data_IF_008599898917
#
_entry.id   IF_008599898917
#
_cell.length_a   1.000
_cell.length_b   1.000
_cell.length_c   1.000
_cell.angle_alpha   90.00
_cell.angle_beta   90.00
_cell.angle_gamma   90.00
#
_symmetry.space_group_name_H-M   'P 1'
#
loop_
_entity.id
_entity.type
_entity.pdbx_description
1 polymer ?
#
# COMPACT_ATOMS: atom_id res chain seq x y z
N UNK A 1 -23.06 -22.84 0.68
CA UNK A 1 -23.18 -21.95 -0.38
C UNK A 1 -22.01 -21.38 -0.18
N UNK A 2 -20.88 -21.58 -0.78
CA UNK A 2 -19.38 -21.19 -1.14
C UNK A 2 -19.59 -19.15 -1.03
N UNK A 3 -19.24 -18.25 -0.33
CA UNK A 3 -20.00 -16.93 0.07
C UNK A 3 -19.13 -16.77 -1.14
N UNK A 4 -19.82 -15.40 -2.25
CA UNK A 4 -19.02 -14.97 -2.92
C UNK A 4 -18.18 -13.85 -2.60
N UNK A 5 -16.87 -13.88 -3.51
CA UNK A 5 -16.01 -12.77 -3.24
C UNK A 5 -16.71 -11.47 -3.39
N UNK A 6 -16.23 -10.65 -2.17
CA UNK A 6 -17.31 -9.12 -2.89
C UNK A 6 -16.23 -8.51 -3.96
N UNK A 7 -17.18 -8.13 -4.88
CA UNK A 7 -16.35 -7.35 -6.32
C UNK A 7 -16.32 -5.47 -5.79
N UNK A 8 -15.36 -5.00 -5.97
CA UNK A 8 -15.27 -3.68 -5.75
C UNK A 8 -14.96 -3.00 -7.08
N UNK A 9 -15.64 -1.87 -7.75
CA UNK A 9 -15.46 -1.04 -8.99
C UNK A 9 -14.55 -0.42 -8.78
N UNK A 10 -13.24 -0.21 -8.92
CA UNK A 10 -12.82 0.65 -8.91
C UNK A 10 -11.96 1.65 -10.33
N UNK A 11 -11.68 3.00 -10.09
CA UNK A 11 -12.01 3.69 -11.70
C UNK A 11 -10.05 3.18 -12.41
N UNK A 12 -9.32 2.72 -11.49
CA UNK A 12 -7.72 2.44 -11.65
C UNK A 12 -7.26 1.47 -12.20
N UNK A 13 -8.25 0.11 -11.18
CA UNK A 13 -8.19 -1.20 -11.58
C UNK A 13 -9.44 -2.07 -12.15
N UNK A 14 -10.22 -1.24 -11.98
CA UNK A 14 -11.70 -1.53 -12.61
C UNK A 14 -12.09 -2.76 -11.69
N UNK A 15 -12.57 -3.85 -12.24
CA UNK A 15 -13.25 -4.93 -10.84
C UNK A 15 -12.07 -5.71 -9.81
N UNK A 16 -12.01 -4.95 -8.91
CA UNK A 16 -10.98 -5.93 -7.68
C UNK A 16 -11.82 -6.87 -7.10
N UNK A 17 -11.22 -8.50 -7.26
CA UNK A 17 -11.98 -8.78 -5.66
C UNK A 17 -11.82 -9.64 -4.75
N UNK A 18 -11.72 -9.27 -3.67
CA UNK A 18 -11.34 -9.43 -2.23
C UNK A 18 -12.59 -10.74 -1.53
N UNK A 19 -11.87 -11.55 -1.16
CA UNK A 19 -11.92 -12.55 -0.58
C UNK A 19 -12.70 -12.39 1.04
N UNK A 20 -13.20 -13.28 1.98
CA UNK A 20 -14.11 -13.15 2.45
C UNK A 20 -13.12 -12.40 4.17
N UNK A 21 -12.05 -12.73 4.16
CA UNK A 21 -10.99 -12.20 4.95
C UNK A 21 -10.63 -11.49 4.87
N UNK A 22 -10.49 -11.05 4.17
CA UNK A 22 -10.43 -9.22 3.38
C UNK A 22 -11.15 -8.84 3.91
N UNK A 23 -12.16 -8.84 3.80
CA UNK A 23 -13.81 -7.98 3.69
C UNK A 23 -13.60 -7.74 5.25
N UNK A 24 -13.36 -8.93 6.13
CA UNK A 24 -13.91 -8.88 7.49
C UNK A 24 -13.20 -7.71 7.88
N UNK A 25 -11.68 -7.22 7.65
CA UNK A 25 -10.98 -5.82 7.87
C UNK A 25 -11.58 -4.64 7.71
N UNK A 26 -11.80 -4.89 5.66
CA UNK A 26 -12.16 -3.51 5.31
C UNK A 26 -13.49 -2.96 5.95
N UNK A 27 -14.56 -3.73 6.62
CA UNK A 27 -15.67 -3.35 7.33
C UNK A 27 -15.61 -3.04 8.43
N UNK A 28 -14.18 -3.18 9.25
CA UNK A 28 -13.89 -2.49 10.37
C UNK A 28 -13.91 -0.92 10.44
N UNK A 29 -14.58 -0.36 11.60
CA UNK A 29 -14.23 0.77 11.99
C UNK A 29 -12.92 1.56 11.49
N UNK A 30 -12.17 1.11 11.70
CA UNK A 30 -10.37 1.62 12.01
C UNK A 30 -10.13 1.39 10.55
N UNK A 31 -10.61 0.74 9.33
CA UNK A 31 -10.42 0.64 8.18
C UNK A 31 -11.42 1.71 7.46
N UNK A 32 -12.70 1.86 7.58
CA UNK A 32 -13.31 2.68 7.40
C UNK A 32 -13.02 4.06 7.50
N UNK A 33 -12.67 4.56 8.54
CA UNK A 33 -12.08 5.88 8.79
C UNK A 33 -11.03 6.53 7.58
N UNK A 34 -10.53 5.67 6.68
CA UNK A 34 -9.75 5.92 6.01
C UNK A 34 -10.58 6.87 4.67
N UNK A 35 -11.35 6.71 4.70
CA UNK A 35 -12.70 7.60 3.85
C UNK A 35 -12.92 8.77 4.11
N UNK A 36 -11.93 9.24 5.34
CA UNK A 36 -11.73 10.27 5.68
C UNK A 36 -10.84 11.67 5.52
N UNK A 37 -10.23 10.78 5.34
CA UNK A 37 -8.61 10.81 5.17
C UNK A 37 -8.10 11.38 3.98
N UNK A 38 -8.05 12.47 3.05
CA UNK A 38 -7.73 13.04 1.90
C UNK A 38 -5.98 12.55 1.84
N UNK A 39 -6.06 11.96 0.90
CA UNK A 39 -4.79 10.96 0.29
C UNK A 39 -3.73 12.36 0.21
N UNK A 40 -4.23 13.42 -0.74
CA UNK A 40 -3.44 14.74 -0.59
C UNK A 40 -3.49 15.63 0.33
N UNK A 41 -4.18 15.51 1.19
CA UNK A 41 -4.34 16.76 2.54
C UNK A 41 -4.72 17.62 1.72
N UNK A 42 -4.17 18.93 2.30
CA UNK A 42 -4.58 20.15 1.63
C UNK A 42 -3.75 20.35 0.51
N UNK A 43 -3.96 19.48 -0.18
CA UNK A 43 -3.60 20.06 -1.67
C UNK A 43 -4.74 19.65 -2.68
N UNK A 44 -5.92 19.40 -2.06
CA UNK A 44 -7.05 19.51 -2.18
C UNK A 44 -7.58 21.18 -2.77
N UNK A 45 -7.26 21.67 -1.87
CA UNK A 45 -7.48 23.30 -2.10
C UNK A 45 -7.02 24.22 -3.14
N UNK A 46 -5.56 23.32 -3.20
CA UNK A 46 -5.37 24.06 -4.50
C UNK A 46 -5.86 23.10 -6.28
N UNK A 47 -5.68 21.51 -5.84
CA UNK A 47 -6.08 20.74 -6.93
C UNK A 47 -7.62 20.38 -7.04
N UNK A 48 -8.69 20.79 -6.99
CA UNK A 48 -10.30 20.64 -6.90
C UNK A 48 -10.61 19.40 -6.72
N UNK A 49 -9.80 18.52 -8.08
CA UNK A 49 -9.99 17.08 -8.29
C UNK A 49 -9.19 16.10 -7.24
N UNK A 50 -8.06 16.64 -6.44
CA UNK A 50 -7.90 15.39 -5.81
C UNK A 50 -8.35 15.16 -4.46
N UNK A 51 -9.58 14.89 -4.72
CA UNK A 51 -10.71 14.57 -3.58
C UNK A 51 -10.46 13.68 -3.16
N UNK A 52 -9.61 11.97 -3.51
CA UNK A 52 -9.56 11.27 -2.88
C UNK A 52 -9.05 10.73 -1.71
N UNK A 53 -8.99 9.82 -1.19
CA UNK A 53 -8.93 9.31 0.03
C UNK A 53 -8.15 8.16 -0.03
N UNK A 54 -7.36 7.76 1.52
CA UNK A 54 -6.76 6.77 1.91
C UNK A 54 -7.46 5.69 1.41
N UNK A 55 -8.80 5.51 1.56
CA UNK A 55 -9.00 3.96 1.91
C UNK A 55 -9.36 3.63 0.43
N UNK A 56 -9.61 4.30 -0.89
CA UNK A 56 -9.60 3.56 -2.10
C UNK A 56 -8.35 3.13 -2.23
N UNK A 57 -7.19 4.21 -2.06
CA UNK A 57 -5.68 3.66 -2.46
C UNK A 57 -5.34 2.37 -1.57
N UNK A 58 -5.56 2.12 0.00
CA UNK A 58 -5.43 1.23 0.49
C UNK A 58 -5.91 -0.13 -0.10
N UNK A 59 -7.26 -0.19 -0.50
CA UNK A 59 -7.90 -0.81 -1.51
C UNK A 59 -6.91 -1.54 -2.91
N UNK A 60 -6.68 -0.58 -3.52
CA UNK A 60 -6.19 -0.60 -4.66
C UNK A 60 -4.74 -1.18 -4.42
N UNK A 61 -3.80 -0.23 -3.55
CA UNK A 61 -2.56 -1.36 -2.78
C UNK A 61 -2.76 -3.13 -2.53
N UNK A 62 -3.48 -2.97 -2.05
CA UNK A 62 -3.91 -4.44 -1.31
C UNK A 62 -4.34 -5.36 -2.46
N UNK A 63 -4.74 -4.71 -3.93
CA UNK A 63 -5.13 -5.30 -4.92
C UNK A 63 -4.05 -5.65 -5.26
N UNK A 64 -3.10 -4.93 -5.63
CA UNK A 64 -2.01 -5.08 -6.40
C UNK A 64 -1.37 -5.95 -5.81
N UNK A 65 -0.92 -5.91 -4.73
CA UNK A 65 -0.19 -6.53 -3.71
C UNK A 65 -0.68 -8.27 -4.04
N UNK A 66 -1.82 -8.85 -3.86
CA UNK A 66 -2.43 -9.68 -3.88
C UNK A 66 -1.80 -10.73 -5.49
N UNK A 67 -2.29 -9.51 -6.30
CA UNK A 67 -1.97 -9.82 -7.65
C UNK A 67 -0.67 -10.16 -7.84
N UNK A 68 0.28 -9.50 -7.42
CA UNK A 68 1.65 -9.56 -7.56
C UNK A 68 2.41 -10.75 -6.73
N UNK A 69 1.63 -11.33 -5.85
CA UNK A 69 2.23 -12.10 -4.88
C UNK A 69 1.86 -13.63 -5.54
N UNK A 70 0.74 -13.08 -5.79
CA UNK A 70 -0.13 -15.19 -6.44
C UNK A 70 0.74 -15.23 -7.37
N UNK A 71 0.61 -14.27 -8.54
CA UNK A 71 1.87 -14.69 -9.10
C UNK A 71 3.29 -14.85 -9.67
N UNK A 72 3.69 -14.18 -8.66
CA UNK A 72 5.16 -14.64 -8.44
C UNK A 72 4.90 -15.98 -7.81
N UNK A 73 4.20 -16.55 -7.00
CA UNK A 73 4.15 -17.91 -6.55
C UNK A 73 4.13 -19.17 -7.65
N UNK A 74 2.91 -18.69 -8.53
CA UNK A 74 2.26 -19.56 -9.16
C UNK A 74 3.03 -19.45 -10.38
N UNK A 75 3.60 -18.44 -11.02
CA UNK A 75 4.80 -18.50 -12.21
C UNK A 75 5.91 -19.45 -12.07
N UNK A 76 6.23 -19.63 -11.19
CA UNK A 76 7.80 -20.20 -10.54
C UNK A 76 7.60 -21.15 -9.66
N UNK A 77 6.33 -21.74 -9.37
CA UNK A 77 6.29 -22.65 -8.35
C UNK A 77 6.74 -22.88 -6.97
N UNK A 78 6.97 -21.61 -6.50
CA UNK A 78 7.28 -21.15 -5.23
C UNK A 78 6.39 -21.96 -4.09
N UNK A 79 7.25 -22.77 -2.85
CA UNK A 79 6.38 -22.80 -1.98
C UNK A 79 5.70 -22.12 -1.14
N UNK A 80 4.06 -21.94 -1.22
CA UNK A 80 3.08 -20.81 -0.17
C UNK A 80 3.38 -21.48 1.04
N UNK A 81 4.51 -20.64 1.93
CA UNK A 81 4.19 -20.50 3.43
C UNK A 81 2.08 -20.82 3.76
N UNK A 82 2.54 -20.92 5.22
CA UNK A 82 0.45 -21.08 5.63
C UNK A 82 0.58 -19.01 5.76
N UNK A 83 -0.47 -18.41 4.94
CA UNK A 83 -1.01 -17.56 5.12
C UNK A 83 0.12 -16.13 4.40
N UNK A 84 1.05 -16.99 3.51
CA UNK A 84 2.09 -15.06 2.88
C UNK A 84 1.35 -14.55 1.88
N UNK A 85 0.08 -14.85 1.37
CA UNK A 85 -0.21 -13.59 0.27
C UNK A 85 -1.66 -13.31 1.05
N UNK A 86 -1.88 -13.84 2.30
CA UNK A 86 -2.73 -13.35 3.08
C UNK A 86 -2.19 -11.92 4.11
N UNK A 87 -1.16 -12.66 4.35
CA UNK A 87 -0.22 -11.50 5.24
C UNK A 87 0.40 -10.56 4.40
N UNK A 88 1.10 -10.65 3.10
CA UNK A 88 1.03 -9.56 1.99
C UNK A 88 0.09 -8.85 2.00
N UNK A 89 -0.83 -9.26 1.52
CA UNK A 89 -2.83 -8.55 1.30
C UNK A 89 -2.85 -7.56 2.64
N UNK A 90 -2.65 -8.07 3.84
CA UNK A 90 -3.49 -7.17 4.55
C UNK A 90 -2.00 -6.58 5.12
N UNK A 91 -0.82 -6.73 4.84
CA UNK A 91 0.16 -5.28 5.33
C UNK A 91 -0.13 -4.39 4.26
N UNK A 92 -0.33 -4.27 2.74
CA UNK A 92 -0.88 -3.29 1.80
C UNK A 92 -1.79 -2.95 2.27
N UNK A 93 -3.01 -4.10 2.66
CA UNK A 93 -4.31 -2.82 3.02
C UNK A 93 -4.11 -2.34 3.99
N UNK A 94 -3.32 -2.69 4.87
CA UNK A 94 -3.11 -1.65 6.30
C UNK A 94 -2.03 -0.85 6.46
N UNK A 95 -1.50 -0.21 5.24
CA UNK A 95 0.36 0.57 6.13
C UNK A 95 -0.21 1.44 5.59
N UNK A 96 -1.33 1.95 5.51
CA UNK A 96 -1.74 3.58 5.72
C UNK A 96 -2.65 3.67 6.50
N UNK A 97 -3.02 2.71 7.88
CA UNK A 97 -3.79 2.75 8.98
C UNK A 97 -2.99 3.66 10.00
N UNK A 98 -2.26 4.41 9.88
CA UNK A 98 -1.48 5.49 10.63
C UNK A 98 -1.76 6.54 10.37
N UNK A 99 -2.07 6.60 9.19
CA UNK A 99 -2.35 8.11 8.69
C UNK A 99 -3.10 9.15 9.65
N UNK A 100 -3.02 10.27 9.74
CA UNK A 100 -3.63 11.14 10.83
C UNK A 100 -4.81 12.25 10.21
N UNK A 101 -5.22 13.29 10.47
CA UNK A 101 -5.88 13.90 9.43
C UNK A 101 -5.02 14.92 8.32
N UNK A 102 -5.54 14.96 6.85
CA UNK A 102 -4.45 15.69 5.82
C UNK A 102 -3.32 14.87 5.90
N UNK A 103 -3.35 13.36 5.82
CA UNK A 103 -2.49 12.74 5.60
C UNK A 103 -0.74 12.99 6.15
N UNK A 104 0.30 13.57 5.21
CA UNK A 104 1.44 13.86 5.63
C UNK A 104 1.44 15.25 6.35
N UNK A 105 0.73 15.49 6.25
CA UNK A 105 0.52 17.14 7.15
C UNK A 105 0.28 16.74 8.62
N UNK A 106 0.04 16.02 8.99
CA UNK A 106 -0.08 15.37 10.15
C UNK A 106 1.48 14.70 10.90
N UNK A 107 1.49 13.62 10.03
CA UNK A 107 2.99 13.09 10.70
C UNK A 107 4.47 14.08 10.05
N UNK A 108 4.44 15.28 9.47
CA UNK A 108 5.48 15.58 8.73
C UNK A 108 5.82 17.02 9.52
N UNK A 109 4.29 17.78 9.83
CA UNK A 109 4.21 19.33 10.86
C UNK A 109 4.10 19.38 11.63
N UNK A 110 2.44 18.66 11.74
CA UNK A 110 1.78 18.73 13.27
C UNK A 110 2.30 18.02 14.20
N UNK A 111 2.71 16.93 14.16
CA UNK A 111 3.12 16.12 15.65
C UNK A 111 4.62 17.04 15.57
N UNK A 112 5.46 16.28 14.74
CA UNK A 112 6.82 17.23 14.92
C UNK A 112 6.74 18.73 15.33
N UNK A 113 5.69 19.69 15.39
CA UNK A 113 5.59 20.73 15.99
C UNK A 113 4.97 20.46 17.33
N UNK A 114 4.11 19.73 17.41
CA UNK A 114 3.51 19.47 18.88
C UNK A 114 4.48 18.92 20.17
N UNK A 115 4.68 17.54 19.04
CA UNK A 115 5.92 16.73 20.08
C UNK A 115 6.93 16.17 19.20
N UNK A 116 8.12 17.26 19.28
CA UNK A 116 9.05 16.71 18.44
C UNK A 116 10.02 15.59 18.25
N UNK A 117 10.14 15.53 19.81
CA UNK A 117 10.96 14.29 20.09
C UNK A 117 10.13 12.52 20.31
N UNK A 118 8.86 13.15 19.75
CA UNK A 118 8.34 11.84 19.29
C UNK A 118 8.31 10.48 18.57
N UNK A 119 9.48 10.90 17.42
CA UNK A 119 9.62 10.41 15.93
C UNK A 119 8.84 9.90 15.68
N UNK A 120 7.65 10.23 15.86
CA UNK A 120 6.58 9.29 15.36
C UNK A 120 6.60 9.24 13.50
N UNK A 121 5.88 8.58 13.28
CA UNK A 121 5.81 7.67 11.63
C UNK A 121 4.25 7.59 11.39
N UNK A 122 3.86 8.06 10.38
CA UNK A 122 2.17 6.68 10.04
C UNK A 122 2.79 5.50 10.00
N UNK A 123 3.73 4.80 9.80
CA UNK A 123 3.66 3.33 9.58
C UNK A 123 3.96 2.79 11.39
N UNK A 124 4.73 3.76 12.09
CA UNK A 124 4.69 3.31 13.33
C UNK A 124 3.13 3.46 14.18
N UNK A 125 2.17 3.80 13.21
CA UNK A 125 0.53 4.31 13.63
C UNK A 125 -0.08 3.45 12.89
N UNK A 126 0.53 2.58 11.84
CA UNK A 126 -0.39 1.50 10.97
C UNK A 126 -0.07 0.39 11.65
N UNK A 127 1.21 -0.19 12.45
CA UNK A 127 1.31 -1.27 13.18
C UNK A 127 0.65 -1.06 14.38
N UNK A 128 0.19 0.47 15.49
CA UNK A 128 -0.39 0.28 16.57
C UNK A 128 -1.71 -0.05 15.86
N UNK A 129 -2.16 0.30 14.79
CA UNK A 129 -3.34 -0.06 14.26
C UNK A 129 -3.57 -1.23 13.87
N UNK A 130 -3.01 -1.96 13.75
CA UNK A 130 -3.64 -3.37 12.86
C UNK A 130 -2.83 -4.35 14.68
N UNK A 131 -2.26 -4.08 14.85
CA UNK A 131 -2.23 -4.39 16.56
C UNK A 131 -3.90 -3.91 17.76
N UNK A 132 -4.60 -3.14 17.38
CA UNK A 132 -5.51 -2.96 18.02
C UNK A 132 -6.76 -3.78 17.16
N UNK A 133 -6.89 -3.77 15.87
CA UNK A 133 -7.80 -4.38 15.24
C UNK A 133 -7.33 -5.85 14.99
N UNK A 134 -6.41 -6.58 15.50
CA UNK A 134 -6.29 -8.34 15.44
C UNK A 134 -7.14 -8.56 16.83
N UNK A 135 -6.65 -7.42 18.11
CA UNK A 135 -7.41 -7.50 19.56
C UNK A 135 -9.28 -7.66 19.28
N UNK A 136 -9.75 -6.87 18.32
CA UNK A 136 -11.06 -6.43 18.16
C UNK A 136 -11.79 -7.54 17.19
N UNK A 137 -10.99 -8.01 16.44
CA UNK A 137 -11.75 -9.47 15.58
C UNK A 137 -11.64 -10.51 16.37
N UNK A 138 -12.37 -11.02 17.11
CA UNK A 138 -12.69 -11.83 18.08
C UNK A 138 -12.59 -13.02 16.87
N UNK A 139 -13.27 -13.44 16.17
CA UNK A 139 -13.09 -14.10 14.79
C UNK A 139 -12.86 -13.58 13.38
N UNK A 140 -11.68 -13.63 12.46
CA UNK A 140 -11.52 -13.70 11.62
C UNK A 140 -11.38 -15.08 10.99
N UNK A 141 -12.17 -15.22 9.87
CA UNK A 141 -12.41 -16.21 8.69
C UNK A 141 -11.02 -17.18 8.45
N UNK A 142 -9.75 -15.87 8.43
CA UNK A 142 -8.72 -17.05 8.23
C UNK A 142 -7.85 -16.88 9.73
N UNK A 143 -7.09 -17.75 10.02
CA UNK A 143 -6.59 -18.16 11.02
C UNK A 143 -5.09 -17.53 11.45
N UNK A 144 -5.04 -16.30 11.65
CA UNK A 144 -4.06 -15.87 12.07
C UNK A 144 -3.33 -16.01 13.19
N UNK A 145 -2.14 -16.12 13.47
CA UNK A 145 -1.41 -16.53 14.12
C UNK A 145 -0.51 -14.94 15.08
N UNK A 146 -0.20 -15.15 15.82
CA UNK A 146 0.68 -13.91 16.25
C UNK A 146 1.89 -13.41 15.60
N UNK A 147 2.93 -14.94 15.09
CA UNK A 147 4.10 -14.80 14.28
C UNK A 147 3.40 -14.20 13.14
N UNK A 148 1.87 -13.90 12.53
CA UNK A 148 1.40 -13.70 11.28
C UNK A 148 1.44 -12.26 11.43
N UNK A 149 0.93 -11.41 12.39
CA UNK A 149 0.54 -9.93 13.02
C UNK A 149 2.36 -9.47 13.24
N UNK A 150 2.99 -10.19 13.66
CA UNK A 150 4.26 -9.87 13.64
C UNK A 150 4.93 -9.43 12.12
N UNK A 151 4.84 -10.20 11.59
CA UNK A 151 5.01 -10.53 10.16
C UNK A 151 4.25 -9.68 9.19
N UNK A 152 3.27 -8.94 9.09
CA UNK A 152 2.43 -7.72 8.55
C UNK A 152 2.96 -6.50 9.07
N UNK A 153 3.29 -6.31 10.37
CA UNK A 153 4.25 -5.24 10.86
C UNK A 153 5.22 -5.17 10.45
N UNK A 154 5.77 -6.17 10.06
CA UNK A 154 7.83 -6.04 9.35
C UNK A 154 7.42 -5.70 8.39
N UNK A 155 6.42 -6.29 7.26
CA UNK A 155 6.32 -5.75 6.22
C UNK A 155 5.75 -4.26 5.97
N UNK A 156 5.06 -3.46 6.89
CA UNK A 156 4.06 -2.41 6.57
C UNK A 156 5.54 -1.91 6.73
N UNK A 157 6.29 -1.96 7.83
CA UNK A 157 7.35 -1.13 8.21
C UNK A 157 8.46 -1.33 6.91
N UNK A 158 8.78 -2.53 5.96
CA UNK A 158 9.69 -2.72 5.11
C UNK A 158 10.72 -3.24 6.00
N UNK A 159 10.78 -3.81 7.13
CA UNK A 159 12.04 -4.14 7.57
C UNK A 159 12.12 -5.81 7.72
N UNK A 160 12.97 -6.74 6.58
CA UNK A 160 13.32 -7.95 6.67
C UNK A 160 13.87 -8.48 7.84
N UNK A 161 14.60 -8.17 8.67
CA UNK A 161 15.74 -8.27 9.97
C UNK A 161 15.04 -9.63 10.98
N UNK A 162 15.37 -10.74 10.71
CA UNK A 162 14.69 -11.36 11.85
C UNK A 162 13.86 -12.08 11.33
N UNK A 163 13.51 -12.05 9.76
CA UNK A 163 11.76 -12.46 9.70
C UNK A 163 12.44 -14.33 9.53
N UNK A 164 12.06 -15.09 9.44
CA UNK A 164 11.48 -16.45 9.08
C UNK A 164 11.33 -16.68 7.95
N UNK A 165 10.45 -16.13 6.99
CA UNK A 165 9.45 -15.79 5.37
C UNK A 165 10.74 -14.82 4.63
N UNK A 166 10.50 -15.57 3.53
CA UNK A 166 11.43 -15.44 2.53
C UNK A 166 11.69 -13.72 1.92
N UNK A 167 12.72 -13.22 1.74
CA UNK A 167 12.99 -11.82 1.53
C UNK A 167 12.15 -11.57 0.91
N UNK A 168 11.83 -11.78 -0.23
CA UNK A 168 11.14 -11.11 -1.90
C UNK A 168 9.35 -10.58 -1.12
N UNK A 169 9.70 -11.03 -0.11
CA UNK A 169 8.02 -10.82 0.45
C UNK A 169 8.27 -9.57 0.57
N UNK A 170 9.19 -8.86 1.10
CA UNK A 170 9.47 -7.60 1.48
C UNK A 170 9.55 -6.60 0.34
N UNK A 171 10.04 -6.98 -0.75
CA UNK A 171 10.13 -6.04 -1.87
C UNK A 171 7.97 -5.40 -2.47
N UNK A 172 7.49 -6.41 -2.33
CA UNK A 172 5.62 -6.18 -2.70
C UNK A 172 5.45 -4.68 -2.11
N UNK A 173 5.08 -4.75 -0.58
CA UNK A 173 4.45 -3.95 -0.05
C UNK A 173 5.58 -2.34 0.11
N UNK A 174 6.56 -2.24 0.90
CA UNK A 174 7.53 -1.16 1.24
C UNK A 174 8.91 -1.70 1.15
N UNK A 175 9.85 -1.28 -0.26
CA UNK A 175 10.75 -1.93 -0.71
C UNK A 175 12.14 -0.84 -0.11
N UNK A 176 12.12 -1.07 0.90
CA UNK A 176 13.31 -0.04 1.42
C UNK A 176 14.53 -0.48 0.43
N UNK A 177 14.67 -1.48 -0.49
CA UNK A 177 16.16 -1.54 -1.36
C UNK A 177 16.23 -0.68 -2.40
N UNK A 178 15.24 -0.98 -2.95
CA UNK A 178 14.65 0.16 -4.41
C UNK A 178 13.58 1.28 -4.74
N UNK A 179 12.81 0.99 -3.73
CA UNK A 179 11.33 1.73 -3.68
C UNK A 179 10.61 1.31 -4.71
N UNK A 180 10.44 0.40 -5.31
CA UNK A 180 9.32 -0.23 -6.14
C UNK A 180 9.14 -1.31 -5.66
N UNK A 181 7.52 -0.23 -5.33
CA UNK A 181 6.59 -1.41 -4.79
C UNK A 181 5.15 -1.07 -5.00
N UNK A 182 3.82 -1.64 -4.82
CA UNK A 182 3.00 -1.90 -5.27
C UNK A 182 2.00 -0.67 -4.29
N UNK A 183 2.39 0.03 -3.62
CA UNK A 183 1.86 1.08 -3.06
C UNK A 183 2.14 2.78 -3.75
N UNK A 184 3.47 2.55 -4.38
CA UNK A 184 3.67 3.48 -5.42
C UNK A 184 3.06 3.00 -6.88
N UNK A 185 2.86 2.00 -7.13
CA UNK A 185 2.09 1.58 -8.30
C UNK A 185 0.45 2.12 -7.96
N UNK A 186 0.26 2.15 -7.07
CA UNK A 186 -1.40 2.79 -6.99
C UNK A 186 -1.68 4.14 -6.99
N UNK A 187 -1.22 4.86 -6.16
CA UNK A 187 -0.73 6.28 -6.11
C UNK A 187 -0.01 6.87 -6.48
N UNK A 188 0.46 6.22 -7.80
CA UNK A 188 0.91 7.09 -9.17
C UNK A 188 0.32 7.02 -9.97
N UNK A 189 -0.46 5.80 -10.06
CA UNK A 189 -1.58 6.05 -11.19
C UNK A 189 -3.20 6.52 -10.29
N UNK A 190 -3.29 6.50 -9.42
CA UNK A 190 -4.45 7.45 -8.57
C UNK A 190 -3.77 8.74 -8.39
N UNK A 191 -3.31 9.64 -8.07
CA UNK A 191 -3.14 10.41 -7.92
C UNK A 191 -2.66 11.03 -9.41
N UNK A 192 -2.29 10.59 -10.78
CA UNK A 192 -2.38 11.06 -11.76
C UNK A 192 -3.79 11.02 -12.02
N UNK A 193 -4.37 10.34 -12.11
CA UNK A 193 -6.12 10.13 -12.73
C UNK A 193 -6.77 11.60 -11.61
N UNK A 194 -6.94 11.71 -10.62
CA UNK A 194 -7.25 12.29 -9.44
C UNK A 194 -6.67 14.07 -10.11
N UNK A 195 -5.63 13.81 -10.71
CA UNK A 195 -4.86 15.28 -10.62
C UNK A 195 -5.39 15.77 -12.21
N UNK A 196 -5.77 15.10 -12.87
CA UNK A 196 -5.75 15.25 -14.54
C UNK A 196 -4.54 15.24 -15.52
N UNK A 197 -3.23 14.27 -14.79
CA UNK A 197 -1.97 14.57 -15.41
C UNK A 197 -1.88 13.03 -15.68
N UNK A 198 -1.38 12.50 -16.78
CA UNK A 198 -0.91 11.13 -17.89
C UNK A 198 0.03 10.50 -16.57
N UNK A 199 -0.23 9.55 -16.18
CA UNK A 199 1.15 8.59 -16.08
C UNK A 199 1.65 7.86 -17.18
N UNK A 200 3.14 7.75 -17.19
CA UNK A 200 3.77 7.04 -18.31
C UNK A 200 4.31 6.10 -18.00
N UNK A 201 4.03 5.66 -16.52
CA UNK A 201 4.47 4.44 -15.62
C UNK A 201 2.95 3.18 -16.35
N UNK A 202 3.73 2.29 -17.14
CA UNK A 202 2.63 1.10 -16.80
C UNK A 202 2.90 0.03 -15.63
N UNK A 203 2.39 -0.15 -14.55
CA UNK A 203 2.88 -1.41 -13.68
C UNK A 203 2.09 -2.50 -13.93
N UNK A 204 1.22 -2.49 -14.64
CA UNK A 204 0.69 -4.30 -15.45
C UNK A 204 1.34 -4.67 -16.04
N UNK A 205 2.31 -3.94 -16.94
CA UNK A 205 3.47 -4.36 -17.73
C UNK A 205 4.61 -5.38 -16.64
N UNK A 206 4.78 -3.85 -15.59
CA UNK A 206 6.00 -4.14 -15.15
C UNK A 206 5.86 -5.36 -14.12
N UNK A 207 4.72 -5.54 -13.22
CA UNK A 207 4.27 -7.10 -12.49
C UNK A 207 4.11 -8.27 -13.08
N UNK A 208 4.00 -8.39 -14.94
CA UNK A 208 3.89 -8.52 -15.99
C UNK A 208 5.44 -9.65 -16.21
N UNK A 209 6.41 -9.02 -15.44
CA UNK A 209 7.80 -9.01 -16.59
C UNK A 209 9.07 -9.27 -15.25
N UNK A 210 8.12 -9.32 -13.95
CA UNK A 210 8.80 -9.68 -12.77
C UNK A 210 8.72 -10.97 -12.40
N UNK A 211 10.01 -11.36 -11.45
CA UNK A 211 10.09 -12.55 -11.57
C UNK A 211 11.23 -12.46 -9.81
N UNK A 212 11.20 -13.65 -9.05
CA UNK A 212 11.84 -13.62 -7.73
C UNK A 212 13.08 -14.26 -8.26
N UNK A 213 14.02 -14.41 -8.10
CA UNK A 213 15.86 -14.85 -8.39
C UNK A 213 16.38 -14.13 -7.03
N UNK A 214 17.05 -15.33 -6.44
CA UNK A 214 18.43 -14.74 -4.97
C UNK A 214 17.13 -14.25 -4.00
N UNK A 215 16.25 -14.79 -3.72
CA UNK A 215 14.89 -13.62 -2.70
C UNK A 215 15.05 -12.55 -3.20
N UNK A 216 14.94 -11.91 -4.24
CA UNK A 216 14.40 -11.02 -4.68
C UNK A 216 13.93 -10.25 -5.60
N UNK A 217 13.04 -9.42 -6.03
CA UNK A 217 11.77 -9.56 -7.06
C UNK A 217 12.80 -9.00 -7.98
N UNK A 218 12.60 -8.98 -9.13
CA UNK A 218 13.84 -8.72 -10.23
C UNK A 218 12.84 -8.71 -11.02
N UNK A 219 13.36 -7.36 -12.36
CA UNK A 219 12.53 -7.11 -13.54
C UNK A 219 13.37 -7.39 -14.77
N UNK A 220 12.49 -8.04 -15.81
CA UNK A 220 13.04 -8.09 -17.03
C UNK A 220 13.94 -6.84 -17.40
N UNK A 221 15.17 -7.17 -18.23
CA UNK A 221 16.02 -6.09 -18.46
C UNK A 221 15.35 -5.05 -19.36
N UNK A 222 14.40 -5.14 -20.06
CA UNK A 222 13.53 -4.47 -21.24
C UNK A 222 12.75 -3.51 -20.79
N UNK A 223 12.61 -3.82 -19.10
CA UNK A 223 11.37 -3.21 -18.37
C UNK A 223 12.48 -2.08 -17.67
N UNK A 224 13.83 -2.00 -17.92
CA UNK A 224 14.42 -1.00 -17.43
C UNK A 224 13.74 0.51 -17.34
N UNK A 225 13.42 0.86 -18.89
CA UNK A 225 12.61 2.24 -19.33
C UNK A 225 11.76 2.11 -18.26
N UNK A 226 10.59 1.54 -18.68
CA UNK A 226 9.38 1.39 -17.49
C UNK A 226 9.32 2.04 -15.94
N UNK A 227 10.60 1.31 -15.58
CA UNK A 227 11.04 1.76 -14.00
C UNK A 227 11.35 3.22 -14.06
N UNK A 228 12.62 3.80 -15.18
CA UNK A 228 12.59 5.00 -14.94
C UNK A 228 11.61 5.94 -15.32
N UNK A 229 10.48 5.59 -16.26
CA UNK A 229 9.17 6.09 -16.22
C UNK A 229 8.44 6.18 -14.73
N UNK A 230 8.41 4.95 -14.18
CA UNK A 230 7.83 5.37 -12.70
C UNK A 230 8.66 6.39 -12.05
N UNK A 231 10.00 6.60 -11.70
CA UNK A 231 10.37 7.06 -11.36
C UNK A 231 10.33 8.70 -11.59
N UNK A 232 10.50 8.73 -13.01
CA UNK A 232 10.52 10.27 -13.62
C UNK A 232 8.72 10.33 -13.28
N UNK A 233 7.41 9.58 -13.26
CA UNK A 233 6.12 10.30 -12.84
C UNK A 233 6.05 10.70 -11.36
N UNK A 234 7.19 10.00 -10.30
CA UNK A 234 7.19 10.12 -8.63
C UNK A 234 7.73 11.24 -9.12
N UNK A 235 9.23 11.56 -9.74
CA UNK A 235 9.74 13.12 -9.54
C UNK A 235 9.18 14.35 -9.74
N UNK A 236 7.82 13.81 -11.06
CA UNK A 236 6.93 15.00 -11.66
C UNK A 236 5.98 14.99 -10.45
N UNK A 237 5.12 14.18 -10.11
CA UNK A 237 4.23 14.69 -9.02
C UNK A 237 5.15 15.19 -7.91
N UNK A 238 6.06 14.85 -7.30
CA UNK A 238 6.93 15.48 -5.82
C UNK A 238 6.81 16.82 -6.71
N UNK A 239 7.39 17.78 -7.66
CA UNK A 239 8.14 18.59 -8.23
C UNK A 239 6.58 19.87 -8.24
N UNK A 240 5.45 19.61 -9.13
CA UNK A 240 4.34 20.24 -9.47
C UNK A 240 3.20 19.86 -8.28
N UNK A 241 2.96 18.53 -7.46
CA UNK A 241 1.85 18.51 -6.89
C UNK A 241 2.44 18.67 -5.29
N UNK A 242 2.95 17.85 -4.91
CA UNK A 242 2.97 17.25 -3.44
C UNK A 242 4.41 18.51 -3.01
N UNK A 243 5.16 19.06 -3.34
CA UNK A 243 5.53 20.06 -2.72
C UNK A 243 4.99 21.95 -3.49
N UNK A 244 3.73 21.59 -3.58
CA UNK A 244 3.03 23.02 -4.30
C UNK A 244 3.09 24.03 -3.47
N UNK A 245 3.50 25.22 -3.29
CA UNK A 245 3.97 25.92 -2.11
C UNK A 245 2.69 26.74 -1.48
N UNK A 246 1.61 26.70 -2.47
CA UNK A 246 0.42 26.75 -1.67
C UNK A 246 -0.03 25.56 -0.61
N UNK A 247 0.07 24.31 -1.66
CA UNK A 247 -0.35 23.53 -0.40
C UNK A 247 0.30 23.02 0.93
N UNK A 248 1.79 23.45 0.49
CA UNK A 248 2.59 24.03 1.90
C UNK A 248 2.28 25.02 3.00
N UNK A 249 1.24 26.14 2.49
CA UNK A 249 0.98 26.93 3.80
C UNK A 249 0.10 26.98 3.55
N UNK A 250 -0.92 26.18 2.87
CA UNK A 250 -2.40 26.23 3.76
C UNK A 250 -2.37 24.85 4.77
#
# INVERSE_FOLDING_TARGET
MAQKNKLINDPIHGYMSFEKWAVEFIDTPHFQRLRDIKQLGTTYYVFPSATHSRFEHSLGTAHLAYTLTKRLQEQQGIEKSDHDLECVTLAALCHDLGHGPYSHVFDRTVIPYLKPSSGWRHEKGSEMMVEHLFKELESCSVDLGTDDEKFIKALIRGDSKGNKRSPYLFDIVANERNSVDVDKFDYLARDCYHLGMKSIFDFSRLMQFSRVMDDQITYYHKECFNIYEMFHTRYSLHKKVYSHRVSMLS
#
